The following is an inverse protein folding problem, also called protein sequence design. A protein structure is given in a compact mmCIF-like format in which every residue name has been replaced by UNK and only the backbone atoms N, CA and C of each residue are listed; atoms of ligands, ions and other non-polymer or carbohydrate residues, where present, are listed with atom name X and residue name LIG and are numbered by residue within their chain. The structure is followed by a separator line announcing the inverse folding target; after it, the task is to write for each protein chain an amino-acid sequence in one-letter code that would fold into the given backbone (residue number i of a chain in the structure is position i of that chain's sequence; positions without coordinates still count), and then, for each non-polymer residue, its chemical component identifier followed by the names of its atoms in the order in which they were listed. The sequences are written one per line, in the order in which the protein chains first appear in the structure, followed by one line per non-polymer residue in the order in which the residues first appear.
data_IF_904382994119
#
_entry.id   IF_904382994119
#
_cell.length_a   1.000
_cell.length_b   1.000
_cell.length_c   1.000
_cell.angle_alpha   90.00
_cell.angle_beta   90.00
_cell.angle_gamma   90.00
#
_symmetry.space_group_name_H-M   'P 1'
#
loop_
_entity.id
_entity.type
_entity.pdbx_description
1 polymer ?
#
# COMPACT_ATOMS: atom_id res chain seq x y z
N UNK A 1 -12.01 15.79 6.17
CA UNK A 1 -11.84 14.59 6.46
C UNK A 1 -11.49 13.48 5.59
N UNK A 2 -12.66 13.74 4.77
CA UNK A 2 -12.13 12.63 3.44
C UNK A 2 -11.21 12.77 2.85
N UNK A 3 -10.33 13.78 2.44
CA UNK A 3 -9.23 14.39 1.77
C UNK A 3 -7.91 13.70 2.66
N UNK A 4 -7.81 13.58 3.84
CA UNK A 4 -7.12 12.92 4.29
C UNK A 4 -7.01 11.69 4.20
N UNK A 5 -8.34 11.19 4.62
CA UNK A 5 -8.65 9.60 4.08
C UNK A 5 -7.86 8.90 2.65
N UNK A 6 -8.15 10.24 1.93
CA UNK A 6 -7.59 9.86 0.38
C UNK A 6 -5.91 9.45 0.22
N UNK A 7 -5.35 10.84 1.15
CA UNK A 7 -3.82 11.03 1.14
C UNK A 7 -3.68 9.55 2.12
N UNK A 8 -3.61 9.42 3.10
CA UNK A 8 -3.30 8.16 4.10
C UNK A 8 -3.68 6.37 3.39
N UNK A 9 -4.83 6.50 2.39
CA UNK A 9 -5.15 5.50 1.69
C UNK A 9 -4.09 5.52 0.82
N UNK A 10 -3.61 6.16 -0.42
CA UNK A 10 -3.27 6.39 -0.90
C UNK A 10 -1.36 6.21 -0.31
N UNK A 11 -1.18 6.78 0.11
CA UNK A 11 0.64 6.25 0.77
C UNK A 11 0.22 4.68 1.15
N UNK A 12 -0.47 4.28 2.11
CA UNK A 12 -0.75 3.13 2.19
C UNK A 12 -0.47 2.02 1.31
N UNK A 13 -1.29 2.64 -0.19
CA UNK A 13 -0.96 1.38 -1.50
C UNK A 13 0.39 1.74 -1.92
N UNK A 14 0.91 2.86 -1.84
CA UNK A 14 2.11 2.81 -2.24
C UNK A 14 3.27 2.40 -1.69
N UNK A 15 2.63 2.40 -0.54
CA UNK A 15 4.23 1.65 0.65
C UNK A 15 3.53 0.52 0.58
N UNK A 16 3.03 -0.63 0.46
CA UNK A 16 2.18 -1.23 0.59
C UNK A 16 2.70 -2.57 -0.85
N UNK A 17 2.50 -1.52 -2.01
CA UNK A 17 3.20 -2.05 -3.67
C UNK A 17 4.59 -1.78 -3.53
N UNK A 18 5.50 -1.00 -3.21
CA UNK A 18 7.02 -0.72 -2.33
C UNK A 18 7.85 -2.17 -1.61
N UNK A 19 6.77 -2.47 -0.98
CA UNK A 19 7.03 -3.79 -0.10
C UNK A 19 7.04 -5.14 -0.38
N UNK A 20 5.76 -5.47 -1.81
CA UNK A 20 5.39 -6.31 -2.54
C UNK A 20 6.51 -6.19 -3.75
N UNK A 21 7.49 -5.60 -3.75
CA UNK A 21 7.82 -5.27 -4.97
C UNK A 21 9.76 -5.76 -4.69
N UNK A 22 9.91 -5.28 -3.41
CA UNK A 22 10.96 -5.50 -2.89
C UNK A 22 11.04 -7.03 -2.58
N UNK A 23 9.67 -7.79 -2.10
CA UNK A 23 9.78 -8.99 -1.33
C UNK A 23 9.93 -10.26 -2.56
N UNK A 24 9.51 -9.65 -4.09
CA UNK A 24 9.53 -10.15 -5.07
C UNK A 24 10.64 -10.54 -5.93
N UNK A 25 11.72 -9.18 -5.37
CA UNK A 25 12.71 -8.83 -6.17
C UNK A 25 12.63 -8.31 -7.67
N UNK A 26 11.41 -7.34 -8.13
CA UNK A 26 11.09 -6.55 -9.19
C UNK A 26 11.67 -5.21 -8.67
N UNK A 27 11.49 -4.87 -7.45
CA UNK A 27 11.87 -3.49 -7.40
C UNK A 27 13.33 -3.33 -6.13
N UNK A 28 14.67 -4.22 -6.39
CA UNK A 28 15.27 -4.52 -5.71
C UNK A 28 16.41 -2.80 -5.04
N UNK A 29 15.76 -1.85 -4.62
CA UNK A 29 16.14 -0.53 -3.93
C UNK A 29 15.80 -0.41 -2.61
N UNK A 30 16.63 0.46 -1.73
CA UNK A 30 17.86 0.49 -2.02
C UNK A 30 18.38 -0.70 -1.77
N UNK A 31 19.36 -1.57 -2.48
CA UNK A 31 20.29 -2.75 -2.51
C UNK A 31 20.50 -3.59 -1.04
N UNK A 32 20.87 -2.63 -0.10
CA UNK A 32 20.98 -2.72 1.09
C UNK A 32 19.59 -3.00 1.86
N UNK A 33 18.55 -3.30 1.09
CA UNK A 33 16.88 -3.80 1.84
C UNK A 33 17.01 -4.83 2.72
N UNK A 34 16.90 -5.16 3.54
CA UNK A 34 16.55 -6.22 3.98
C UNK A 34 15.73 -7.23 3.71
N UNK A 35 14.38 -6.42 2.66
CA UNK A 35 13.46 -6.92 2.44
C UNK A 35 13.41 -7.69 0.95
N UNK A 36 14.80 -7.55 0.46
CA UNK A 36 14.78 -7.59 -0.98
C UNK A 36 14.64 -9.06 -1.37
N UNK A 37 14.08 -9.81 -2.46
CA UNK A 37 13.77 -11.14 -2.38
C UNK A 37 13.35 -11.77 -1.17
N UNK A 38 12.82 -11.13 -0.08
CA UNK A 38 12.29 -12.09 0.72
C UNK A 38 10.50 -12.12 0.47
N UNK A 39 9.60 -13.53 0.28
CA UNK A 39 9.08 -13.50 0.31
C UNK A 39 7.19 -13.16 0.93
N UNK A 40 8.10 -12.88 2.91
CA UNK A 40 7.28 -12.21 3.82
C UNK A 40 6.70 -11.18 3.57
N UNK A 41 7.51 -9.93 2.64
CA UNK A 41 7.54 -9.45 2.27
C UNK A 41 6.52 -8.65 1.21
N UNK A 42 5.94 -9.68 0.53
CA UNK A 42 5.10 -9.64 -0.59
C UNK A 42 3.50 -9.90 -0.14
N UNK A 43 3.93 -10.97 0.99
CA UNK A 43 2.31 -10.58 1.78
C UNK A 43 1.97 -9.94 2.80
N UNK A 44 2.89 -9.53 3.79
CA UNK A 44 2.75 -8.10 4.14
C UNK A 44 2.57 -6.25 3.78
N UNK A 45 2.60 -6.69 2.43
CA UNK A 45 2.42 -5.22 1.37
C UNK A 45 1.52 -5.42 0.73
N UNK A 46 0.74 -6.80 0.12
CA UNK A 46 -0.51 -6.78 0.09
C UNK A 46 -1.67 -6.50 1.04
N UNK A 47 -0.82 -7.22 2.20
CA UNK A 47 -2.03 -6.73 3.90
C UNK A 47 -2.50 -5.05 3.68
N UNK A 48 -1.11 -4.58 3.65
CA UNK A 48 -1.28 -2.80 3.75
C UNK A 48 -2.42 -2.65 2.55
N UNK A 49 -1.96 -2.83 0.85
CA UNK A 49 -2.35 -2.24 -0.08
C UNK A 49 -4.16 -2.76 0.41
N UNK A 50 -4.19 -3.76 0.71
CA UNK A 50 -5.95 -4.22 1.05
C UNK A 50 -6.43 -2.94 2.26
N UNK A 51 -5.54 -2.56 2.85
CA UNK A 51 -6.16 -1.97 4.20
C UNK A 51 -5.79 -0.47 3.71
N UNK A 52 -5.29 0.16 2.61
CA UNK A 52 -5.13 1.35 1.75
C UNK A 52 -6.76 1.31 0.79
N UNK A 53 -6.78 0.35 0.17
CA UNK A 53 -8.06 0.26 -1.06
C UNK A 53 -9.10 0.77 -0.04
N UNK A 54 -9.31 -0.47 0.87
CA UNK A 54 -10.43 -0.22 2.20
C UNK A 54 -11.07 1.32 2.20
N UNK A 55 -9.97 1.87 2.99
CA UNK A 55 -9.85 3.34 3.81
C UNK A 55 -10.43 4.18 2.59
N UNK A 56 -9.93 3.68 0.99
CA UNK A 56 -10.10 4.69 0.31
C UNK A 56 -11.91 4.75 -0.37
N UNK A 57 -12.22 3.24 -0.33
CA UNK A 57 -13.16 2.60 -0.33
C UNK A 57 -14.23 3.25 -0.03
N UNK A 58 -14.07 3.23 1.71
CA UNK A 58 -15.03 3.70 2.73
C UNK A 58 -14.77 5.19 2.77
N UNK A 59 -14.43 6.18 2.15
CA UNK A 59 -14.15 7.52 1.66
C UNK A 59 -15.06 8.00 0.66
N UNK A 60 -15.19 6.95 -0.21
CA UNK A 60 -16.08 7.38 -1.37
C UNK A 60 -17.10 7.05 -0.95
N UNK A 61 -17.66 6.49 -0.11
CA UNK A 61 -18.80 6.28 0.04
C UNK A 61 -19.49 7.18 1.14
N UNK A 62 -18.69 7.88 1.52
CA UNK A 62 -19.55 8.77 2.66
C UNK A 62 -19.03 10.00 1.94
N UNK A 63 -18.82 10.34 0.33
CA UNK A 63 -18.89 11.48 -0.20
C UNK A 63 -19.95 11.70 -0.51
N UNK A 64 -21.72 12.27 -0.26
CA UNK A 64 -22.65 12.40 -1.04
C UNK A 64 -22.37 12.50 -2.86
N UNK A 65 -23.30 11.72 -4.37
CA UNK A 65 -22.92 12.18 -5.37
C UNK A 65 -23.86 13.39 -5.06
N UNK A 66 -23.25 14.85 -5.95
CA UNK A 66 -23.82 15.86 -6.29
C UNK A 66 -25.12 15.71 -7.24
#
# INVERSE_FOLDING_TARGET
MVKLAYVLGGLLVVIGLVWMGQGSGYFPYPAESFMIDQSPWIYRGAVVVIVGVVVIALARRKRPLP
#
